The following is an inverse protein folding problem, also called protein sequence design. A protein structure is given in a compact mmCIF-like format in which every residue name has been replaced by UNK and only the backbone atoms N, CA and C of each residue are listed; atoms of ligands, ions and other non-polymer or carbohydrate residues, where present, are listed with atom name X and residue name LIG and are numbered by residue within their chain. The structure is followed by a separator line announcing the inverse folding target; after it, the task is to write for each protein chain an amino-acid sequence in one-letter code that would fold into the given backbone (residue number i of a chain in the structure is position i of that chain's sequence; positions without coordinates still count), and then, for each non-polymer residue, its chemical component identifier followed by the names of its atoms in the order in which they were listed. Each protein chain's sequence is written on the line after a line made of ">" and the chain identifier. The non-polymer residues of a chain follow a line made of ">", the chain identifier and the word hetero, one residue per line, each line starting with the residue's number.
data_IF_969768733310
#
_entry.id   IF_969768733310
#
_cell.length_a   1.000
_cell.length_b   1.000
_cell.length_c   1.000
_cell.angle_alpha   90.00
_cell.angle_beta   90.00
_cell.angle_gamma   90.00
#
_symmetry.space_group_name_H-M   'P 1'
#
loop_
_entity.id
_entity.type
_entity.pdbx_description
1 polymer ?
#
# COMPACT_ATOMS: atom_id res chain seq x y z
N UNK A 1 -11.40 44.63 -42.73
CA UNK A 1 -11.78 44.23 -41.99
C UNK A 1 -11.33 42.25 -41.83
N UNK A 2 -10.85 41.59 -41.26
CA UNK A 2 -10.36 40.77 -40.97
C UNK A 2 -11.08 39.56 -40.94
N UNK A 3 -11.50 39.02 -41.85
CA UNK A 3 -12.39 37.93 -41.95
C UNK A 3 -11.31 36.62 -40.77
N UNK A 4 -12.44 36.53 -39.47
CA UNK A 4 -12.19 35.58 -38.34
C UNK A 4 -11.97 34.19 -38.83
N UNK A 5 -11.01 34.24 -38.58
CA UNK A 5 -10.09 32.53 -38.83
C UNK A 5 -10.11 31.44 -37.91
N UNK A 6 -11.63 31.61 -37.60
CA UNK A 6 -12.40 30.21 -36.88
C UNK A 6 -12.50 28.94 -37.16
N UNK A 7 -12.52 28.10 -37.06
CA UNK A 7 -13.05 27.15 -37.40
C UNK A 7 -13.94 26.46 -35.99
N UNK A 8 -15.10 26.00 -36.52
CA UNK A 8 -15.65 25.12 -35.55
C UNK A 8 -15.53 23.64 -36.01
N UNK A 9 -15.60 23.06 -35.22
CA UNK A 9 -15.37 21.09 -34.57
C UNK A 9 -16.46 20.67 -34.34
N UNK A 10 -16.81 19.57 -34.63
CA UNK A 10 -17.89 18.96 -33.94
C UNK A 10 -17.58 17.81 -33.29
N UNK A 11 -17.35 17.58 -32.15
CA UNK A 11 -16.77 16.16 -31.39
C UNK A 11 -17.81 15.64 -31.23
N UNK A 12 -18.36 14.15 -31.50
CA UNK A 12 -18.84 13.16 -31.08
C UNK A 12 -18.73 12.18 -29.99
N UNK A 13 -18.89 12.23 -28.92
CA UNK A 13 -18.94 11.39 -28.08
C UNK A 13 -19.90 10.52 -27.73
N UNK A 14 -19.74 9.28 -26.60
CA UNK A 14 -20.92 8.95 -26.20
C UNK A 14 -22.20 9.26 -25.25
N UNK A 15 -21.74 10.12 -25.05
CA UNK A 15 -22.92 11.14 -24.34
C UNK A 15 -23.64 12.59 -25.00
N UNK A 16 -23.05 12.67 -26.30
CA UNK A 16 -23.40 13.44 -27.13
C UNK A 16 -22.54 14.32 -27.87
N UNK A 17 -23.27 15.22 -29.12
CA UNK A 17 -21.97 15.89 -29.92
C UNK A 17 -21.98 17.26 -29.11
N UNK A 18 -20.70 17.90 -29.57
CA UNK A 18 -20.49 19.36 -28.88
C UNK A 18 -19.83 19.89 -29.79
N UNK A 19 -19.89 21.36 -30.21
CA UNK A 19 -19.43 22.61 -31.09
C UNK A 19 -18.32 22.80 -30.30
N UNK A 20 -16.79 22.64 -30.85
CA UNK A 20 -15.63 23.74 -30.18
C UNK A 20 -15.27 24.70 -31.60
N UNK A 21 -15.62 25.84 -31.02
CA UNK A 21 -14.29 27.11 -31.76
C UNK A 21 -12.95 26.84 -31.50
N UNK A 22 -11.97 27.21 -32.51
CA UNK A 22 -10.92 27.16 -32.40
C UNK A 22 -9.88 27.68 -33.91
N UNK A 23 -8.69 28.43 -33.49
CA UNK A 23 -8.36 28.87 -34.71
C UNK A 23 -7.73 28.25 -36.02
N UNK A 24 -7.29 28.33 -36.98
CA UNK A 24 -6.93 27.68 -37.82
C UNK A 24 -5.53 27.20 -37.76
N UNK A 25 -4.58 28.19 -37.35
CA UNK A 25 -3.07 28.19 -36.92
C UNK A 25 -2.87 27.82 -35.74
N UNK A 26 -3.65 27.01 -34.92
CA UNK A 26 -3.54 26.66 -33.70
C UNK A 26 -3.22 25.17 -33.86
N UNK A 27 -2.76 23.92 -32.75
CA UNK A 27 -2.23 22.60 -32.73
C UNK A 27 -3.08 21.91 -32.15
N UNK A 28 -2.67 20.50 -32.43
CA UNK A 28 -3.68 19.40 -32.30
C UNK A 28 -3.52 19.23 -30.56
N UNK A 29 -2.29 20.39 -29.89
CA UNK A 29 -2.50 20.01 -28.69
C UNK A 29 -3.78 21.56 -28.26
N UNK A 30 -4.06 22.23 -28.51
CA UNK A 30 -4.49 22.91 -28.07
C UNK A 30 -6.42 22.20 -28.64
N UNK A 31 -6.54 21.58 -29.89
CA UNK A 31 -7.23 20.88 -30.04
C UNK A 31 -8.12 19.79 -28.59
N UNK A 32 -7.07 19.00 -27.65
CA UNK A 32 -7.56 18.49 -26.83
C UNK A 32 -7.43 19.20 -25.72
N UNK A 33 -7.05 20.47 -25.31
CA UNK A 33 -7.09 21.11 -24.20
C UNK A 33 -8.92 21.61 -24.24
N UNK A 34 -9.02 21.83 -25.40
CA UNK A 34 -10.11 22.56 -25.74
C UNK A 34 -12.12 21.32 -25.50
N UNK A 35 -11.48 20.09 -25.78
CA UNK A 35 -12.59 19.21 -25.95
C UNK A 35 -12.05 18.42 -24.57
N UNK A 36 -11.02 18.64 -23.42
CA UNK A 36 -11.53 18.48 -22.22
C UNK A 36 -11.94 19.48 -21.37
N UNK A 37 -11.92 20.23 -21.76
CA UNK A 37 -12.52 22.02 -21.35
C UNK A 37 -14.42 21.79 -21.18
N UNK A 38 -15.06 21.18 -22.99
CA UNK A 38 -16.00 21.60 -22.98
C UNK A 38 -16.90 19.78 -22.70
N UNK A 39 -16.11 19.13 -22.55
CA UNK A 39 -16.47 17.96 -22.08
C UNK A 39 -16.61 17.58 -20.65
N UNK A 40 -15.65 18.83 -19.84
CA UNK A 40 -15.29 18.69 -18.32
C UNK A 40 -14.84 17.32 -17.89
N UNK A 41 -14.63 16.70 -18.93
CA UNK A 41 -13.46 15.61 -18.67
C UNK A 41 -12.26 15.67 -17.33
N UNK A 42 -11.73 14.51 -16.65
CA UNK A 42 -10.89 14.47 -15.53
C UNK A 42 -9.79 14.38 -15.73
N UNK A 43 -9.31 14.33 -17.45
CA UNK A 43 -8.04 14.07 -17.31
C UNK A 43 -8.26 13.89 -19.28
N UNK A 44 -7.12 13.66 -19.88
CA UNK A 44 -6.64 13.71 -21.39
C UNK A 44 -6.70 11.65 -21.99
N UNK A 45 -7.90 11.12 -20.94
CA UNK A 45 -7.85 9.99 -21.09
C UNK A 45 -8.55 9.50 -21.99
N UNK A 46 -8.80 9.95 -23.43
CA UNK A 46 -9.65 10.29 -24.82
C UNK A 46 -8.47 10.32 -25.71
N UNK A 47 -9.45 9.74 -27.02
CA UNK A 47 -8.65 9.72 -28.56
C UNK A 47 -9.53 10.08 -29.48
N UNK A 48 -9.68 11.04 -30.31
CA UNK A 48 -9.84 11.55 -31.04
C UNK A 48 -9.45 11.07 -32.38
N UNK A 49 -10.65 10.45 -33.29
CA UNK A 49 -10.46 9.96 -34.59
C UNK A 49 -11.17 11.02 -35.44
N UNK A 50 -10.68 11.10 -36.82
CA UNK A 50 -11.20 11.19 -37.95
C UNK A 50 -12.35 11.13 -38.69
N UNK A 51 -12.22 9.69 -38.47
CA UNK A 51 -13.50 9.03 -39.19
C UNK A 51 -14.08 7.75 -38.16
N UNK A 52 -15.95 7.63 -38.82
CA UNK A 52 -16.40 6.81 -38.27
C UNK A 52 -15.87 5.32 -38.09
N UNK A 53 -15.56 4.60 -37.05
CA UNK A 53 -15.03 3.23 -37.05
C UNK A 53 -13.62 3.52 -36.30
N UNK A 54 -13.30 4.89 -35.56
CA UNK A 54 -11.95 4.95 -34.99
C UNK A 54 -11.08 4.29 -35.84
N UNK A 55 -10.72 5.04 -37.43
CA UNK A 55 -9.56 4.95 -37.89
C UNK A 55 -9.42 6.65 -38.22
N UNK A 56 -7.88 6.42 -37.97
CA UNK A 56 -7.19 7.91 -38.63
C UNK A 56 -7.15 8.55 -36.85
N UNK A 57 -6.43 8.08 -36.44
CA UNK A 57 -5.96 8.98 -35.11
C UNK A 57 -5.29 10.10 -35.17
N UNK A 58 -5.75 11.33 -34.17
CA UNK A 58 -5.50 12.74 -34.25
C UNK A 58 -4.32 12.12 -32.77
N UNK A 59 -3.61 12.54 -33.26
CA UNK A 59 -1.94 12.33 -32.25
C UNK A 59 -1.95 13.66 -31.73
N UNK A 60 -1.99 14.01 -30.82
CA UNK A 60 -2.13 15.12 -29.54
C UNK A 60 -0.16 15.80 -29.69
N UNK A 61 -0.07 16.79 -30.69
CA UNK A 61 1.38 17.47 -31.14
C UNK A 61 1.50 18.64 -30.58
N UNK A 62 2.53 19.08 -30.62
CA UNK A 62 2.65 20.77 -30.53
C UNK A 62 2.94 21.61 -31.72
N UNK A 63 3.50 20.50 -32.68
CA UNK A 63 4.19 20.59 -33.81
C UNK A 63 3.10 20.89 -34.89
N UNK A 64 1.95 19.52 -35.01
CA UNK A 64 1.43 19.70 -35.90
C UNK A 64 -0.10 20.63 -35.71
N UNK A 65 -0.33 21.55 -36.80
CA UNK A 65 -1.29 22.68 -37.07
C UNK A 65 -2.62 21.56 -37.15
N UNK A 66 -4.09 22.30 -37.29
CA UNK A 66 -5.11 21.63 -37.73
C UNK A 66 -5.22 21.05 -39.30
N UNK A 67 -4.81 22.46 -39.80
CA UNK A 67 -4.54 21.94 -41.11
C UNK A 67 -3.62 21.44 -41.94
N UNK A 68 -2.51 20.92 -40.57
CA UNK A 68 -1.74 20.00 -41.31
C UNK A 68 -2.22 18.64 -40.94
N UNK A 69 -2.85 18.48 -40.36
CA UNK A 69 -3.82 17.40 -40.03
C UNK A 69 -5.22 17.23 -40.71
N UNK A 70 -5.09 17.97 -42.07
CA UNK A 70 -6.25 18.09 -42.96
C UNK A 70 -8.09 18.30 -42.26
N UNK A 71 -8.30 18.95 -41.17
CA UNK A 71 -9.41 19.50 -40.40
C UNK A 71 -9.79 20.62 -41.24
N UNK A 72 -11.28 20.31 -41.36
CA UNK A 72 -11.43 21.75 -42.44
C UNK A 72 -13.05 21.90 -41.18
N UNK A 73 -13.41 23.24 -41.36
CA UNK A 73 -14.73 24.09 -41.05
C UNK A 73 -15.83 23.28 -40.85
N UNK A 74 -16.60 22.42 -40.05
CA UNK A 74 -17.61 21.96 -39.87
C UNK A 74 -17.41 20.56 -39.78
N UNK A 75 -15.76 19.66 -39.98
CA UNK A 75 -15.64 18.51 -39.55
C UNK A 75 -16.15 17.61 -38.58
N UNK A 76 -16.81 16.44 -38.74
CA UNK A 76 -16.88 15.64 -37.23
C UNK A 76 -15.88 14.76 -36.73
N UNK A 77 -15.50 15.09 -35.50
CA UNK A 77 -14.47 14.52 -34.84
C UNK A 77 -14.98 13.11 -33.55
N UNK A 78 -14.92 11.85 -33.95
CA UNK A 78 -15.14 10.98 -32.94
C UNK A 78 -14.01 10.87 -31.61
N UNK A 79 -14.91 10.88 -30.73
CA UNK A 79 -14.35 10.73 -28.92
C UNK A 79 -14.50 9.65 -28.73
N UNK A 80 -13.60 8.86 -27.97
CA UNK A 80 -13.71 7.45 -27.34
C UNK A 80 -12.75 7.94 -26.07
N UNK A 81 -13.30 7.16 -25.31
CA UNK A 81 -12.99 7.35 -23.93
C UNK A 81 -11.77 6.24 -23.68
N UNK A 82 -10.57 6.46 -23.52
CA UNK A 82 -9.57 5.58 -23.32
C UNK A 82 -9.50 4.28 -22.14
N UNK A 83 -10.80 3.50 -22.18
CA UNK A 83 -10.99 2.21 -21.04
C UNK A 83 -12.58 2.88 -21.08
N UNK A 84 -13.05 1.90 -20.39
CA UNK A 84 -14.92 2.05 -20.01
C UNK A 84 -15.31 2.85 -19.29
N UNK A 85 -14.33 3.51 -18.05
CA UNK A 85 -14.70 4.70 -16.90
C UNK A 85 -15.62 5.56 -17.47
N UNK A 86 -16.98 5.83 -16.91
CA UNK A 86 -17.92 6.63 -17.29
C UNK A 86 -17.34 7.85 -16.95
N UNK A 87 -17.52 9.07 -17.08
CA UNK A 87 -17.43 10.44 -16.54
C UNK A 87 -18.03 10.49 -14.96
N UNK A 88 -18.00 10.33 -14.10
CA UNK A 88 -17.49 11.91 -13.41
C UNK A 88 -16.83 11.84 -12.16
N UNK A 89 -16.06 12.93 -11.91
CA UNK A 89 -15.77 13.55 -10.81
C UNK A 89 -14.52 13.28 -9.80
N UNK A 90 -13.82 13.95 -10.01
CA UNK A 90 -12.74 14.08 -8.62
C UNK A 90 -11.79 12.85 -8.36
N UNK A 91 -9.87 12.75 -8.67
CA UNK A 91 -9.35 13.80 -9.19
C UNK A 91 -8.17 13.55 -7.53
N UNK A 92 -8.10 12.55 -7.73
CA UNK A 92 -6.17 12.66 -7.03
C UNK A 92 -5.13 12.10 -8.09
N UNK A 93 -4.30 12.90 -8.54
CA UNK A 93 -2.95 12.76 -9.21
C UNK A 93 -2.15 12.47 -8.55
N UNK A 94 -0.92 11.75 -8.93
CA UNK A 94 0.38 11.53 -8.59
C UNK A 94 0.97 11.66 -9.99
N UNK A 95 1.83 12.83 -9.98
CA UNK A 95 2.84 12.98 -10.81
C UNK A 95 3.94 11.96 -10.19
N UNK A 96 5.12 11.53 -11.44
CA UNK A 96 6.24 12.43 -11.50
C UNK A 96 6.94 11.76 -13.01
N UNK A 97 7.13 12.93 -14.08
CA UNK A 97 8.12 12.74 -15.00
C UNK A 97 9.44 12.91 -14.53
N UNK A 98 10.68 12.02 -16.05
CA UNK A 98 12.18 12.48 -15.49
C UNK A 98 12.55 12.44 -17.05
N UNK A 99 13.02 13.64 -17.49
CA UNK A 99 13.03 13.84 -18.83
C UNK A 99 14.78 13.89 -19.02
N UNK A 100 15.59 13.36 -19.97
CA UNK A 100 17.26 12.85 -20.56
C UNK A 100 17.86 14.20 -20.72
N UNK A 101 19.17 13.91 -21.02
CA UNK A 101 19.81 14.53 -22.08
C UNK A 101 20.96 13.92 -22.33
N UNK A 102 21.62 13.88 -23.38
CA UNK A 102 23.06 13.66 -24.08
C UNK A 102 23.81 14.80 -24.17
N UNK A 103 25.32 14.17 -24.61
CA UNK A 103 25.94 14.84 -25.16
C UNK A 103 26.96 13.44 -25.57
N UNK A 104 28.18 13.46 -26.67
CA UNK A 104 28.68 12.50 -27.30
C UNK A 104 30.19 13.01 -27.33
N UNK A 105 31.47 11.80 -27.03
CA UNK A 105 32.00 11.05 -28.02
C UNK A 105 33.40 10.65 -27.73
N UNK A 106 34.73 9.77 -28.08
CA UNK A 106 34.77 8.76 -28.31
C UNK A 106 35.78 8.28 -27.86
N UNK A 107 36.38 6.80 -27.66
CA UNK A 107 37.63 6.05 -27.17
C UNK A 107 37.96 4.93 -26.62
N UNK A 108 38.62 4.08 -27.07
CA UNK A 108 39.68 2.94 -26.74
C UNK A 108 39.28 1.79 -25.78
N UNK A 109 39.53 0.25 -26.47
CA UNK A 109 39.44 -0.81 -26.08
C UNK A 109 39.80 -1.49 -24.79
N UNK A 110 38.90 -2.03 -24.02
CA UNK A 110 39.74 -2.69 -23.25
C UNK A 110 38.48 -3.70 -22.19
N UNK A 111 38.59 -5.30 -22.66
CA UNK A 111 37.41 -5.91 -22.04
C UNK A 111 37.91 -6.49 -20.89
N UNK A 112 37.05 -5.55 -20.13
CA UNK A 112 36.70 -6.52 -18.93
C UNK A 112 34.94 -6.56 -18.09
N UNK A 113 34.99 -7.31 -17.19
CA UNK A 113 33.91 -7.87 -17.30
C UNK A 113 33.17 -7.00 -15.89
N UNK A 114 31.93 -6.31 -16.72
CA UNK A 114 31.41 -5.19 -15.58
C UNK A 114 30.42 -6.08 -14.82
N UNK A 115 30.59 -5.80 -13.49
CA UNK A 115 29.50 -6.39 -12.55
C UNK A 115 28.54 -5.58 -12.58
N UNK A 116 27.17 -6.22 -12.51
CA UNK A 116 26.13 -5.45 -12.52
C UNK A 116 25.77 -5.82 -10.65
N UNK A 117 26.19 -4.62 -10.59
CA UNK A 117 25.72 -4.09 -8.97
C UNK A 117 24.44 -3.44 -9.07
N UNK A 118 23.47 -4.21 -8.72
CA UNK A 118 21.97 -3.74 -8.51
C UNK A 118 22.49 -2.84 -7.43
N UNK A 119 21.80 -1.69 -7.87
CA UNK A 119 21.69 -0.08 -7.25
C UNK A 119 20.48 -0.12 -6.60
N UNK A 120 20.88 -1.07 -4.85
CA UNK A 120 19.97 -0.87 -3.86
C UNK A 120 19.51 0.53 -3.98
N UNK A 121 17.92 0.41 -4.15
CA UNK A 121 17.43 1.63 -4.00
C UNK A 121 18.01 1.81 -2.49
N UNK A 122 18.36 2.60 -1.56
CA UNK A 122 18.45 2.73 -0.02
C UNK A 122 17.33 3.44 0.46
N UNK A 123 16.59 2.38 1.21
CA UNK A 123 15.56 2.46 1.44
C UNK A 123 16.01 2.47 3.06
N UNK A 124 15.78 3.76 3.99
CA UNK A 124 16.19 3.59 5.48
C UNK A 124 15.11 2.87 6.28
N UNK A 125 15.76 1.57 6.88
CA UNK A 125 14.91 0.73 7.51
C UNK A 125 14.34 1.10 8.86
N UNK A 126 13.58 1.09 9.41
CA UNK A 126 12.98 1.40 10.47
C UNK A 126 14.04 0.91 11.54
N UNK A 127 15.12 1.85 12.92
CA UNK A 127 15.23 1.53 13.95
C UNK A 127 15.67 0.15 14.71
N UNK A 128 14.04 -0.04 14.99
CA UNK A 128 14.04 -1.38 15.45
C UNK A 128 14.25 -2.69 14.66
N UNK A 129 14.11 -2.45 13.42
CA UNK A 129 14.56 -3.79 12.25
C UNK A 129 16.26 -3.81 12.26
N UNK A 130 16.48 -2.43 12.27
CA UNK A 130 18.26 -2.13 12.25
C UNK A 130 18.82 -3.26 13.69
N UNK A 131 17.96 -3.37 14.87
CA UNK A 131 18.21 -3.46 15.88
C UNK A 131 17.94 -4.95 16.08
N UNK A 132 16.98 -5.56 15.30
CA UNK A 132 16.57 -6.58 15.19
C UNK A 132 17.30 -7.92 14.35
N UNK A 133 18.02 -7.02 13.30
CA UNK A 133 18.82 -7.31 12.16
C UNK A 133 20.07 -7.71 12.93
N UNK A 134 20.62 -7.11 13.69
CA UNK A 134 21.81 -7.53 14.66
C UNK A 134 22.06 -8.58 15.66
N UNK A 135 20.86 -8.87 16.04
CA UNK A 135 20.35 -9.82 17.04
C UNK A 135 20.67 -11.63 16.29
N UNK A 136 21.02 -12.34 16.42
CA UNK A 136 21.25 -13.98 16.47
C UNK A 136 19.64 -14.49 16.51
N UNK A 137 18.91 -14.05 17.64
CA UNK A 137 17.45 -14.51 18.17
C UNK A 137 17.31 -16.19 19.17
N UNK A 138 18.67 -16.16 19.01
CA UNK A 138 19.06 -17.88 19.48
C UNK A 138 18.75 -17.64 21.15
N UNK A 139 17.25 -18.70 21.32
CA UNK A 139 17.07 -19.23 22.47
C UNK A 139 18.15 -19.85 23.37
N UNK A 140 18.37 -19.46 24.45
CA UNK A 140 19.52 -19.80 25.14
C UNK A 140 18.43 -21.30 25.81
N UNK A 141 19.17 -22.80 26.43
CA UNK A 141 18.26 -23.92 27.08
C UNK A 141 19.34 -24.02 28.19
N UNK A 142 18.50 -24.22 28.85
CA UNK A 142 19.17 -24.67 29.85
C UNK A 142 20.07 -26.34 30.13
N UNK A 143 20.85 -26.32 30.83
CA UNK A 143 21.28 -27.74 30.80
C UNK A 143 20.54 -28.71 31.66
N UNK A 144 20.29 -29.97 30.70
CA UNK A 144 19.32 -30.83 31.18
C UNK A 144 20.26 -31.57 31.72
N UNK A 145 19.80 -31.80 33.78
CA UNK A 145 20.74 -32.64 34.64
C UNK A 145 20.63 -33.96 34.26
N UNK A 146 19.87 -34.27 33.62
CA UNK A 146 19.24 -36.03 33.30
C UNK A 146 19.90 -36.46 31.53
N UNK A 147 19.98 -35.36 30.83
CA UNK A 147 20.47 -36.08 29.55
C UNK A 147 21.80 -35.25 28.95
N UNK A 148 22.11 -34.40 30.08
CA UNK A 148 23.34 -33.58 29.59
C UNK A 148 24.96 -34.43 30.26
N UNK A 149 25.34 -35.39 29.49
CA UNK A 149 26.78 -35.93 30.02
C UNK A 149 27.65 -35.46 29.88
N UNK A 150 28.52 -33.46 29.91
CA UNK A 150 29.54 -32.95 29.62
C UNK A 150 29.71 -31.74 30.68
N UNK A 151 30.80 -31.00 30.72
CA UNK A 151 31.40 -30.67 31.77
C UNK A 151 30.64 -29.07 31.59
N UNK A 152 30.80 -27.91 32.43
CA UNK A 152 30.04 -26.52 32.27
C UNK A 152 30.33 -25.80 31.00
N UNK A 153 31.73 -25.56 30.21
CA UNK A 153 31.59 -25.05 29.30
C UNK A 153 31.64 -25.72 27.80
N UNK A 154 30.82 -26.91 28.06
CA UNK A 154 30.57 -27.56 26.92
C UNK A 154 29.08 -28.05 26.69
N UNK A 155 28.78 -28.29 25.46
CA UNK A 155 27.33 -28.06 25.02
C UNK A 155 27.05 -29.62 23.91
N UNK A 156 25.77 -30.07 24.44
CA UNK A 156 25.10 -31.36 23.32
C UNK A 156 24.12 -30.62 22.88
N UNK A 157 23.43 -31.30 21.96
CA UNK A 157 22.31 -31.61 21.71
C UNK A 157 20.65 -31.02 22.38
N UNK A 158 21.01 -31.58 23.61
CA UNK A 158 20.17 -30.87 24.29
C UNK A 158 20.01 -29.61 25.47
N UNK A 159 21.01 -28.99 25.14
CA UNK A 159 21.18 -27.68 26.23
C UNK A 159 21.84 -26.55 24.65
N UNK A 160 22.40 -27.19 23.47
CA UNK A 160 22.56 -26.07 22.46
C UNK A 160 21.42 -24.96 22.65
N UNK A 161 21.65 -23.74 22.15
CA UNK A 161 20.53 -22.89 21.81
C UNK A 161 19.77 -23.68 20.76
N UNK A 162 18.52 -22.99 20.80
CA UNK A 162 17.43 -23.36 19.61
C UNK A 162 17.44 -22.45 18.35
N UNK A 163 16.99 -22.42 17.64
CA UNK A 163 16.42 -21.32 16.16
C UNK A 163 15.06 -20.91 16.53
N UNK A 164 15.73 -19.65 16.46
CA UNK A 164 14.64 -18.48 16.61
C UNK A 164 12.99 -19.10 15.82
N UNK A 165 13.29 -20.06 15.13
CA UNK A 165 11.56 -20.29 14.33
C UNK A 165 11.55 -21.89 14.82
N UNK A 166 11.98 -22.45 15.72
CA UNK A 166 11.84 -23.75 16.25
C UNK A 166 10.20 -24.32 16.49
N UNK A 167 9.76 -24.78 16.01
CA UNK A 167 8.32 -24.97 15.69
C UNK A 167 7.79 -25.35 17.61
N UNK A 168 8.91 -26.38 17.88
CA UNK A 168 8.40 -27.42 19.32
C UNK A 168 8.43 -25.93 20.27
N UNK A 169 9.54 -25.32 20.34
CA UNK A 169 9.15 -24.47 21.48
C UNK A 169 8.37 -22.86 21.16
N UNK A 170 8.14 -22.95 20.12
CA UNK A 170 6.83 -22.19 19.75
C UNK A 170 5.42 -22.57 20.18
N UNK A 171 5.62 -23.42 19.98
CA UNK A 171 4.30 -24.22 20.69
C UNK A 171 4.27 -24.57 22.32
N UNK A 172 5.02 -25.31 22.60
CA UNK A 172 5.50 -24.76 24.43
C UNK A 172 4.86 -23.57 24.80
N UNK A 173 5.47 -22.56 24.54
CA UNK A 173 4.79 -21.03 24.13
C UNK A 173 3.84 -20.58 23.92
N UNK A 174 3.23 -21.15 23.78
CA UNK A 174 1.77 -20.63 22.97
C UNK A 174 1.82 -19.53 21.78
N UNK A 175 2.91 -19.42 21.03
CA UNK A 175 3.27 -18.76 20.27
C UNK A 175 2.79 -19.05 18.76
N UNK A 176 1.60 -18.59 18.52
CA UNK A 176 0.76 -19.26 16.87
C UNK A 176 1.63 -18.98 15.85
N UNK A 177 2.65 -17.66 15.75
CA UNK A 177 2.92 -16.78 14.67
C UNK A 177 4.31 -16.80 14.72
N UNK A 178 5.46 -16.91 13.47
CA UNK A 178 6.85 -16.40 13.90
C UNK A 178 6.60 -14.63 14.10
N UNK A 179 7.82 -14.19 14.30
CA UNK A 179 7.82 -12.86 14.06
C UNK A 179 8.18 -12.58 13.13
N UNK A 180 8.21 -11.80 12.20
CA UNK A 180 8.81 -11.46 11.00
C UNK A 180 10.61 -11.74 10.71
N UNK A 181 11.01 -11.51 12.21
CA UNK A 181 12.82 -11.70 11.86
C UNK A 181 13.31 -12.89 11.93
N UNK A 182 12.45 -13.56 12.75
CA UNK A 182 12.77 -15.36 13.01
C UNK A 182 11.85 -16.13 11.78
N UNK A 183 10.90 -15.10 10.99
CA UNK A 183 10.84 -15.78 9.57
C UNK A 183 12.13 -15.53 8.35
N UNK A 184 12.73 -13.98 8.54
CA UNK A 184 13.54 -13.84 7.54
C UNK A 184 14.80 -14.75 8.10
N UNK A 185 15.38 -15.30 9.67
CA UNK A 185 15.93 -16.11 9.98
C UNK A 185 15.88 -17.56 9.42
N UNK A 186 14.48 -17.78 9.27
CA UNK A 186 14.10 -19.20 8.64
C UNK A 186 14.28 -18.94 7.05
N UNK A 187 14.55 -17.87 6.31
CA UNK A 187 14.94 -18.04 5.16
C UNK A 187 16.23 -17.95 4.86
N UNK A 188 16.72 -17.53 5.42
CA UNK A 188 18.45 -16.83 5.47
C UNK A 188 19.45 -17.66 6.08
N UNK A 189 18.84 -18.60 7.01
CA UNK A 189 19.58 -19.87 7.53
C UNK A 189 20.75 -21.01 6.93
N UNK A 190 19.80 -21.03 5.85
CA UNK A 190 20.45 -22.14 4.66
C UNK A 190 22.21 -21.54 4.20
N UNK A 191 22.80 -22.62 3.45
CA UNK A 191 24.03 -22.46 2.65
C UNK A 191 24.30 -21.29 2.16
N UNK A 192 22.86 -20.53 0.97
CA UNK A 192 23.41 -19.14 0.47
C UNK A 192 23.24 -18.30 1.34
N UNK A 193 22.96 -18.30 2.72
CA UNK A 193 22.92 -17.19 3.92
C UNK A 193 21.82 -15.79 3.18
N UNK A 194 20.94 -16.29 2.70
CA UNK A 194 19.84 -15.06 1.80
C UNK A 194 20.22 -14.22 0.51
N UNK A 195 21.28 -14.89 0.17
CA UNK A 195 21.78 -14.50 -1.35
C UNK A 195 20.76 -14.10 -2.73
N UNK A 196 19.88 -14.79 -2.62
CA UNK A 196 18.88 -15.17 -3.76
C UNK A 196 17.48 -14.87 -2.88
N UNK A 197 17.39 -14.50 -1.59
CA UNK A 197 15.78 -14.19 -0.86
C UNK A 197 15.55 -12.77 -1.70
N UNK A 198 14.48 -13.21 -2.17
CA UNK A 198 13.89 -11.53 -2.95
C UNK A 198 12.39 -12.31 -2.59
N UNK A 199 11.79 -11.00 -1.12
CA UNK A 199 10.67 -11.47 -1.01
C UNK A 199 9.93 -9.99 -1.96
N UNK A 200 8.60 -10.70 -2.65
CA UNK A 200 7.69 -10.39 -3.29
C UNK A 200 6.42 -9.88 -2.37
N UNK A 201 5.93 -8.80 -2.30
CA UNK A 201 4.46 -8.76 -2.15
C UNK A 201 3.54 -9.06 -3.20
N UNK A 202 2.19 -9.84 -2.85
CA UNK A 202 1.33 -10.33 -3.69
C UNK A 202 0.74 -9.52 -4.63
N UNK A 203 1.12 -9.36 -5.94
CA UNK A 203 0.79 -8.16 -6.64
C UNK A 203 -0.95 -9.39 -7.69
N UNK A 204 -1.66 -8.99 -7.63
CA UNK A 204 -3.00 -9.44 -8.49
C UNK A 204 -3.17 -8.91 -9.50
N UNK A 205 -3.06 -7.76 -9.74
CA UNK A 205 -2.43 -6.37 -11.04
C UNK A 205 -2.12 -7.24 -12.44
N UNK A 206 -2.56 -6.77 -13.50
CA UNK A 206 -1.84 -7.00 -14.78
C UNK A 206 -0.71 -6.54 -14.82
N UNK A 207 0.19 -7.67 -15.17
CA UNK A 207 1.97 -7.25 -15.21
C UNK A 207 1.97 -6.40 -16.85
N UNK A 208 2.27 -5.20 -16.33
CA UNK A 208 2.16 -3.82 -17.30
C UNK A 208 3.74 -3.99 -18.06
N UNK A 209 3.53 -3.17 -19.44
CA UNK A 209 4.65 -3.78 -20.60
C UNK A 209 4.61 -4.78 -21.17
N UNK A 210 4.36 -6.13 -20.85
CA UNK A 210 4.09 -6.93 -22.38
C UNK A 210 4.21 -6.98 -23.26
N UNK A 211 4.95 -7.03 -24.65
CA UNK A 211 5.68 -6.76 -25.76
C UNK A 211 4.47 -7.70 -27.01
N UNK A 212 3.74 -8.69 -26.30
CA UNK A 212 3.34 -9.60 -27.22
C UNK A 212 1.74 -9.67 -27.32
N UNK A 213 1.61 -8.16 -27.08
CA UNK A 213 -0.21 -7.56 -27.25
C UNK A 213 -0.18 -6.36 -27.23
N UNK A 214 -1.34 -5.66 -27.69
CA UNK A 214 -1.40 -4.51 -27.24
C UNK A 214 -1.79 -3.84 -25.75
N UNK A 215 -1.16 -2.69 -25.30
CA UNK A 215 -1.69 -2.74 -23.96
C UNK A 215 -2.71 -2.82 -23.26
N UNK A 216 -3.34 -3.74 -22.14
CA UNK A 216 -4.45 -3.20 -21.48
C UNK A 216 -4.93 -2.14 -21.24
N UNK A 217 -6.83 -2.06 -22.26
CA UNK A 217 -7.43 -3.64 -21.41
C UNK A 217 -7.27 -3.89 -22.84
N UNK A 218 -6.70 -3.23 -24.03
CA UNK A 218 -6.88 -4.41 -25.21
C UNK A 218 -6.34 -5.07 -25.73
N UNK A 219 -5.32 -5.68 -24.87
CA UNK A 219 -5.57 -7.13 -24.95
C UNK A 219 -4.48 -7.85 -23.82
N UNK A 220 -4.32 -9.23 -23.51
CA UNK A 220 -3.82 -10.19 -22.35
C UNK A 220 -3.90 -10.98 -23.03
N UNK A 221 -2.23 -11.66 -22.43
CA UNK A 221 -1.90 -12.69 -22.18
C UNK A 221 -1.80 -13.46 -21.17
N UNK A 222 -1.52 -14.87 -21.14
CA UNK A 222 -1.16 -16.16 -19.92
C UNK A 222 0.12 -15.35 -19.55
N UNK A 223 0.86 -14.91 -20.18
CA UNK A 223 2.26 -14.39 -19.08
C UNK A 223 2.36 -12.40 -18.87
N UNK A 224 1.14 -12.32 -19.14
CA UNK A 224 1.16 -10.56 -17.92
C UNK A 224 -0.28 -10.74 -16.95
N UNK A 225 -1.40 -11.54 -17.23
CA UNK A 225 -2.25 -12.47 -16.77
C UNK A 225 -1.34 -12.65 -15.41
N UNK A 226 -1.88 -11.84 -14.08
CA UNK A 226 -1.99 -12.65 -12.64
C UNK A 226 -2.15 -13.66 -12.72
N UNK A 227 -1.38 -14.69 -12.03
CA UNK A 227 -1.61 -16.22 -11.39
C UNK A 227 -2.87 -16.27 -10.58
N UNK A 228 -3.60 -17.85 -10.64
CA UNK A 228 -4.32 -17.52 -9.30
C UNK A 228 -3.82 -17.85 -8.27
N UNK A 229 -4.51 -17.49 -7.02
CA UNK A 229 -4.24 -17.07 -5.72
C UNK A 229 -4.63 -18.28 -5.11
N UNK A 230 -4.04 -18.63 -4.44
CA UNK A 230 -4.34 -19.94 -3.31
C UNK A 230 -4.12 -19.08 -1.83
N UNK A 231 -5.32 -19.09 -1.08
CA UNK A 231 -4.61 -18.33 0.28
C UNK A 231 -4.43 -19.10 1.25
N UNK A 232 -3.34 -19.43 1.60
CA UNK A 232 -3.20 -20.29 2.37
C UNK A 232 -2.82 -19.42 4.62
N UNK A 233 -2.87 -19.85 5.01
CA UNK A 233 -2.69 -19.62 6.72
C UNK A 233 -0.64 -18.85 6.75
N UNK A 234 -0.89 -17.64 6.76
CA UNK A 234 0.48 -16.62 7.28
C UNK A 234 1.07 -17.48 8.04
N UNK A 235 2.46 -17.90 7.83
CA UNK A 235 3.06 -18.28 9.13
C UNK A 235 3.83 -17.23 9.77
N UNK A 236 3.82 -16.27 9.66
CA UNK A 236 4.49 -14.88 10.23
C UNK A 236 3.73 -13.57 10.20
N UNK A 237 4.32 -12.90 11.61
CA UNK A 237 3.58 -11.81 11.51
C UNK A 237 4.55 -10.90 11.47
N UNK A 238 4.10 -9.23 11.33
CA UNK A 238 5.17 -8.25 10.76
C UNK A 238 5.09 -7.40 12.64
N UNK A 239 3.77 -7.47 13.37
CA UNK A 239 3.98 -7.17 14.59
C UNK A 239 3.54 -8.00 15.98
N UNK A 240 3.99 -7.91 16.91
CA UNK A 240 3.48 -9.45 17.56
C UNK A 240 3.09 -9.27 18.75
N UNK A 241 2.89 -7.66 19.43
CA UNK A 241 2.12 -7.25 20.31
C UNK A 241 1.50 -6.09 20.25
N UNK A 242 0.85 -5.64 20.63
CA UNK A 242 0.17 -4.26 21.00
C UNK A 242 0.13 -3.65 22.92
N UNK A 243 1.01 -2.43 22.75
CA UNK A 243 0.82 -2.02 24.07
C UNK A 243 0.97 -1.21 24.47
N UNK A 244 -0.51 -0.54 25.13
CA UNK A 244 -1.18 0.69 25.83
C UNK A 244 0.09 1.24 26.92
N UNK A 245 0.52 2.70 26.25
CA UNK A 245 1.44 2.74 27.55
C UNK A 245 0.82 3.25 28.81
N UNK A 246 -0.53 3.84 28.60
CA UNK A 246 -0.86 4.00 29.97
C UNK A 246 -2.96 3.18 29.61
N UNK A 247 -3.49 3.03 30.56
CA UNK A 247 -4.83 2.44 30.26
C UNK A 247 -5.67 3.92 30.16
N UNK A 248 -5.38 5.01 30.66
CA UNK A 248 -6.39 6.49 30.12
C UNK A 248 -6.43 6.47 28.98
N UNK A 249 -5.43 6.13 28.15
CA UNK A 249 -5.67 6.26 26.65
C UNK A 249 -7.03 6.05 26.56
N UNK A 250 -6.54 4.25 27.03
CA UNK A 250 -8.54 3.76 26.01
C UNK A 250 -9.31 3.72 27.00
N UNK A 251 -9.26 4.39 28.14
CA UNK A 251 -10.79 5.09 28.49
C UNK A 251 -11.12 5.90 28.53
N UNK A 252 -10.28 7.12 27.96
CA UNK A 252 -10.72 8.50 27.30
C UNK A 252 -11.19 7.81 25.79
N UNK A 253 -10.77 7.11 25.37
CA UNK A 253 -11.29 6.94 24.03
C UNK A 253 -12.69 6.04 23.87
N UNK A 254 -13.08 5.08 25.03
CA UNK A 254 -14.11 4.21 25.40
C UNK A 254 -14.98 5.63 26.07
N UNK A 255 -14.66 6.92 26.39
CA UNK A 255 -15.61 7.91 27.47
C UNK A 255 -16.78 8.53 26.13
N UNK A 256 -15.78 8.42 24.73
CA UNK A 256 -16.79 8.97 23.96
C UNK A 256 -18.18 8.05 23.51
N UNK A 257 -17.91 6.52 23.55
CA UNK A 257 -18.99 5.89 23.30
C UNK A 257 -19.91 5.93 24.44
N UNK A 258 -19.86 5.89 25.85
CA UNK A 258 -20.13 5.58 27.28
C UNK A 258 -21.28 6.93 27.34
N UNK A 259 -21.10 7.88 26.72
CA UNK A 259 -21.74 9.30 26.50
C UNK A 259 -22.41 9.44 25.90
N UNK A 260 -22.20 8.86 24.73
CA UNK A 260 -23.19 8.35 23.02
C UNK A 260 -23.89 7.94 23.24
N UNK A 261 -23.20 6.14 23.22
CA UNK A 261 -23.97 5.40 22.61
C UNK A 261 -23.34 4.93 21.01
N UNK A 262 -22.43 5.55 20.37
CA UNK A 262 -22.27 5.61 19.14
C UNK A 262 -20.93 4.68 19.24
N UNK A 263 -20.32 4.43 18.38
CA UNK A 263 -19.14 3.92 17.80
C UNK A 263 -18.01 4.63 17.40
N UNK A 264 -16.62 4.48 17.66
CA UNK A 264 -15.56 5.55 17.41
C UNK A 264 -14.28 4.31 16.81
N UNK A 265 -13.55 5.18 16.27
CA UNK A 265 -12.41 4.60 15.76
C UNK A 265 -11.31 5.99 15.56
N UNK A 266 -9.99 5.72 15.82
CA UNK A 266 -8.54 6.32 15.92
C UNK A 266 -7.62 5.68 15.48
N UNK A 267 -6.77 6.69 15.07
CA UNK A 267 -5.81 6.13 14.76
C UNK A 267 -4.28 5.90 16.06
N UNK A 268 -3.71 5.05 15.71
CA UNK A 268 -2.88 5.00 16.99
C UNK A 268 -1.51 5.45 16.65
N UNK A 269 -0.83 6.38 17.73
CA UNK A 269 0.58 6.94 17.32
C UNK A 269 1.28 6.47 18.43
N UNK A 270 2.82 5.74 18.13
CA UNK A 270 3.31 5.20 19.07
C UNK A 270 4.70 4.78 18.09
N UNK A 271 5.66 3.78 18.99
CA UNK A 271 6.74 3.63 18.65
C UNK A 271 7.07 2.02 18.09
N UNK A 272 7.62 1.81 17.30
CA UNK A 272 8.12 0.34 17.52
C UNK A 272 8.76 -0.48 18.21
N UNK A 273 9.21 -1.28 19.30
CA UNK A 273 9.53 -1.82 19.81
C UNK A 273 10.42 -3.30 20.19
N UNK A 274 11.45 -3.55 20.51
CA UNK A 274 12.01 -5.34 20.45
C UNK A 274 11.30 -5.46 21.22
N UNK A 275 10.35 -6.72 21.22
CA UNK A 275 9.77 -7.51 22.24
C UNK A 275 10.01 -8.95 22.39
N UNK A 276 10.71 -9.10 23.63
CA UNK A 276 11.42 -10.46 24.61
C UNK A 276 10.43 -11.28 24.64
N UNK A 277 8.90 -11.65 24.94
CA UNK A 277 8.45 -12.77 24.83
C UNK A 277 8.24 -13.68 23.29
N UNK A 278 8.25 -13.15 22.13
CA UNK A 278 8.55 -13.86 21.29
C UNK A 278 10.38 -13.47 20.78
N UNK A 279 10.36 -14.65 20.14
CA UNK A 279 12.21 -14.64 19.56
C UNK A 279 12.07 -13.72 18.28
N UNK A 280 12.76 -12.51 18.40
CA UNK A 280 12.79 -11.40 17.27
C UNK A 280 12.00 -10.56 17.62
N UNK A 281 10.62 -10.55 18.26
CA UNK A 281 9.84 -9.81 17.87
C UNK A 281 9.50 -8.51 18.03
N UNK A 282 8.65 -8.05 17.27
CA UNK A 282 7.92 -6.46 17.51
C UNK A 282 7.02 -6.20 18.76
N UNK A 283 6.83 -5.29 19.24
CA UNK A 283 5.76 -4.69 20.21
C UNK A 283 6.04 -3.06 19.48
N UNK A 284 4.15 -2.94 19.25
CA UNK A 284 3.72 -1.26 18.96
C UNK A 284 3.27 -1.17 20.20
N UNK A 285 4.30 0.17 21.09
CA UNK A 285 3.71 0.87 22.01
C UNK A 285 3.22 1.78 21.62
N UNK A 286 1.88 2.21 21.93
CA UNK A 286 0.50 3.05 21.88
C UNK A 286 0.99 4.60 23.04
N UNK A 287 1.34 5.47 22.33
CA UNK A 287 1.33 6.79 23.20
C UNK A 287 0.35 7.34 23.21
N UNK A 288 -0.34 7.42 22.21
CA UNK A 288 -1.79 8.46 21.71
C UNK A 288 -2.51 7.81 20.82
N UNK A 289 -4.16 7.83 21.05
CA UNK A 289 -5.18 7.94 20.40
C UNK A 289 -5.59 9.04 19.37
N UNK A 290 -5.30 9.29 18.06
CA UNK A 290 -5.67 10.79 17.56
C UNK A 290 -7.00 10.01 16.66
N UNK A 291 -8.13 11.35 17.33
CA UNK A 291 -9.45 10.87 16.17
C UNK A 291 -9.08 11.68 15.20
N UNK A 292 -9.73 10.84 14.03
CA UNK A 292 -9.85 12.17 12.98
C UNK A 292 -11.26 12.38 12.99
N UNK A 293 -11.30 13.32 12.23
CA UNK A 293 -12.89 13.50 11.18
C UNK A 293 -13.43 12.36 11.27
N UNK A 294 -14.64 12.24 11.89
CA UNK A 294 -15.44 11.11 12.04
C UNK A 294 -17.12 11.21 12.09
N UNK A 295 -17.97 10.35 11.39
CA UNK A 295 -19.16 10.51 12.03
C UNK A 295 -19.84 8.66 12.14
N UNK A 296 -20.12 8.92 13.51
CA UNK A 296 -20.18 7.61 14.24
C UNK A 296 -21.91 6.90 14.05
N UNK A 297 -22.21 6.02 14.47
CA UNK A 297 -23.64 5.70 14.27
C UNK A 297 -23.49 4.19 15.72
N UNK A 298 -24.61 3.82 16.26
CA UNK A 298 -24.64 2.50 16.96
C UNK A 298 -23.74 1.39 16.40
N UNK A 299 -24.27 1.35 14.19
CA UNK A 299 -23.46 0.22 13.86
C UNK A 299 -22.59 0.31 12.97
N UNK A 300 -22.39 1.75 13.02
CA UNK A 300 -21.37 1.94 11.89
C UNK A 300 -20.78 2.99 12.12
N UNK A 301 -19.37 3.39 11.10
CA UNK A 301 -18.30 4.50 11.03
C UNK A 301 -18.11 4.83 10.33
N UNK A 302 -18.47 6.27 10.08
CA UNK A 302 -17.46 6.69 8.63
C UNK A 302 -16.26 7.22 8.87
N UNK A 303 -15.00 7.84 8.52
CA UNK A 303 -13.57 8.33 8.47
C UNK A 303 -14.29 9.21 6.83
N UNK A 304 -14.10 10.72 7.45
CA UNK A 304 -13.99 11.95 6.85
C UNK A 304 -12.99 12.48 6.41
N UNK A 305 -12.46 13.64 5.92
CA UNK A 305 -11.06 13.30 5.35
C UNK A 305 -10.78 14.86 6.48
N UNK A 306 -9.18 14.89 6.97
CA UNK A 306 -8.83 15.33 7.77
C UNK A 306 -7.88 16.27 7.31
N UNK A 307 -8.02 17.88 7.78
CA UNK A 307 -7.55 18.83 6.77
C UNK A 307 -6.17 18.95 7.78
N UNK A 308 -6.18 18.14 8.67
CA UNK A 308 -4.81 18.33 10.02
C UNK A 308 -4.13 17.21 10.31
N UNK A 309 -4.33 16.42 9.22
CA UNK A 309 -3.52 14.77 8.95
C UNK A 309 -1.81 15.23 8.84
N UNK A 310 -1.77 16.17 8.04
CA UNK A 310 -0.42 16.51 7.64
C UNK A 310 0.13 17.25 9.05
N UNK A 311 -0.51 18.37 9.56
CA UNK A 311 -0.02 18.57 11.23
C UNK A 311 0.13 17.34 12.25
N UNK A 312 -0.52 16.84 11.96
CA UNK A 312 -0.74 15.82 13.21
C UNK A 312 0.67 14.57 12.83
N UNK A 313 1.19 14.26 11.95
CA UNK A 313 2.00 13.65 11.13
C UNK A 313 3.01 14.28 11.63
N UNK A 314 3.09 15.37 11.37
CA UNK A 314 4.47 16.35 11.39
C UNK A 314 4.60 16.30 13.05
N UNK A 315 3.84 16.80 13.85
CA UNK A 315 4.06 16.44 15.43
C UNK A 315 4.00 15.40 15.62
N UNK A 316 3.54 14.37 15.50
CA UNK A 316 4.69 13.27 15.55
C UNK A 316 5.77 12.74 15.62
N UNK A 317 6.07 12.60 14.53
CA UNK A 317 7.59 12.77 13.73
C UNK A 317 8.77 14.14 14.84
N UNK A 318 8.25 14.96 14.87
CA UNK A 318 8.81 16.05 16.44
C UNK A 318 9.11 14.99 17.23
N UNK A 319 7.95 14.58 17.67
CA UNK A 319 7.96 13.57 19.15
C UNK A 319 8.38 12.07 19.49
N UNK A 320 9.16 11.94 17.73
CA UNK A 320 9.82 10.42 17.63
C UNK A 320 8.38 9.43 17.78
N UNK A 321 7.44 10.20 17.28
CA UNK A 321 6.10 8.84 17.44
C UNK A 321 5.65 8.86 15.64
N UNK A 322 5.52 7.71 15.20
CA UNK A 322 4.96 7.21 14.25
C UNK A 322 3.47 6.52 14.05
N UNK A 323 2.61 6.53 13.02
CA UNK A 323 0.76 5.82 13.26
C UNK A 323 1.12 4.25 13.27
N UNK A 324 1.34 3.59 14.24
CA UNK A 324 1.66 2.05 14.27
C UNK A 324 0.14 1.18 13.92
N UNK A 325 -0.72 2.32 13.95
CA UNK A 325 -1.85 1.21 13.87
C UNK A 325 -3.45 2.19 13.63
N UNK A 326 -4.34 1.32 13.80
CA UNK A 326 -5.90 2.17 14.37
C UNK A 326 -6.75 0.94 14.99
N UNK A 327 -7.44 1.64 16.13
CA UNK A 327 -8.14 1.49 16.80
C UNK A 327 -9.82 1.73 16.47
N UNK A 328 -10.94 0.72 16.79
CA UNK A 328 -12.54 0.83 16.68
C UNK A 328 -13.46 -0.14 17.60
N UNK A 329 -14.34 0.70 17.93
CA UNK A 329 -15.20 0.34 18.65
C UNK A 329 -16.60 -1.16 18.04
N UNK A 330 -16.33 -2.03 18.43
CA UNK A 330 -17.62 -2.83 18.46
C UNK A 330 -18.41 -2.98 19.80
N UNK A 331 -18.91 -1.81 20.28
CA UNK A 331 -19.41 -2.26 21.75
C UNK A 331 -21.53 -2.08 21.89
N UNK A 332 -22.08 -2.89 22.58
CA UNK A 332 -23.38 -3.27 22.75
C UNK A 332 -23.12 -3.20 24.14
N UNK A 333 -23.97 -2.43 24.63
CA UNK A 333 -24.07 -2.45 26.30
C UNK A 333 -25.21 -3.68 26.18
N UNK A 334 -24.96 -4.23 27.02
CA UNK A 334 -25.83 -5.23 27.79
C UNK A 334 -26.93 -4.96 28.97
N UNK A 335 -25.98 -4.41 30.24
CA UNK A 335 -26.56 -3.93 30.93
C UNK A 335 -25.87 -2.93 31.43
N UNK A 336 -26.18 -1.84 31.23
CA UNK A 336 -26.27 -0.35 31.48
C UNK A 336 -25.92 0.27 32.94
N UNK A 337 -26.83 -0.52 33.94
CA UNK A 337 -26.16 -0.62 35.17
C UNK A 337 -24.80 -1.23 35.92
N UNK A 338 -25.01 -1.83 35.38
CA UNK A 338 -23.19 -2.30 35.42
C UNK A 338 -22.21 -2.32 34.76
N UNK A 339 -22.69 -1.92 33.61
CA UNK A 339 -21.62 -1.28 32.79
C UNK A 339 -20.54 -2.26 31.70
N UNK A 340 -21.72 -3.37 31.43
CA UNK A 340 -21.43 -4.31 30.88
C UNK A 340 -21.80 -4.39 29.21
N UNK A 341 -21.23 -5.31 28.55
CA UNK A 341 -21.07 -5.33 27.12
C UNK A 341 -21.57 -6.42 26.42
N UNK A 342 -22.21 -6.81 25.18
CA UNK A 342 -22.17 -7.76 24.94
C UNK A 342 -21.23 -8.58 23.83
N UNK A 343 -20.55 -10.36 24.29
CA UNK A 343 -19.80 -10.83 23.61
C UNK A 343 -20.68 -11.16 22.40
N UNK A 344 -20.19 -9.70 21.24
CA UNK A 344 -20.74 -10.65 19.54
C UNK A 344 -19.83 -11.08 18.99
N UNK A 345 -18.61 -11.34 19.58
CA UNK A 345 -17.56 -11.27 17.94
C UNK A 345 -16.70 -12.54 18.89
N UNK A 346 -17.22 -13.81 18.22
CA UNK A 346 -16.69 -15.10 19.10
C UNK A 346 -16.42 -16.05 18.04
N UNK A 347 -16.33 -17.65 17.56
CA UNK A 347 -16.26 -18.38 17.34
C UNK A 347 -17.30 -18.80 16.48
N UNK A 348 -18.58 -18.78 17.13
CA UNK A 348 -19.94 -19.09 16.32
C UNK A 348 -20.36 -17.66 15.64
N UNK A 349 -19.52 -16.59 15.61
CA UNK A 349 -19.81 -15.24 14.46
C UNK A 349 -18.84 -15.05 13.70
N UNK A 350 -18.09 -14.20 14.17
CA UNK A 350 -17.24 -13.31 13.27
C UNK A 350 -15.81 -12.62 14.51
N UNK A 351 -14.82 -12.84 14.32
CA UNK A 351 -13.78 -11.67 15.05
C UNK A 351 -13.59 -10.21 14.42
N UNK A 352 -13.42 -10.47 13.12
CA UNK A 352 -12.98 -9.38 11.98
C UNK A 352 -14.47 -9.81 10.76
N UNK A 353 -15.24 -8.35 10.53
CA UNK A 353 -16.32 -8.42 9.45
C UNK A 353 -15.20 -7.97 8.09
N UNK A 354 -15.40 -8.31 6.89
CA UNK A 354 -15.30 -8.33 5.69
C UNK A 354 -14.95 -6.99 5.14
N UNK A 355 -15.43 -5.99 5.43
CA UNK A 355 -15.31 -4.10 5.69
C UNK A 355 -13.96 -3.56 6.36
N UNK A 356 -13.88 -4.06 7.52
CA UNK A 356 -13.11 -3.90 8.48
C UNK A 356 -11.61 -4.99 8.06
N UNK A 357 -11.85 -5.84 7.37
CA UNK A 357 -10.60 -6.77 7.07
C UNK A 357 -10.38 -6.17 5.54
N UNK A 358 -11.13 -5.22 4.72
CA UNK A 358 -11.05 -4.40 2.90
C UNK A 358 -10.37 -3.22 4.19
N UNK A 359 -10.78 -2.47 5.34
CA UNK A 359 -10.05 -1.11 5.23
C UNK A 359 -8.53 -1.39 5.87
N UNK A 360 -8.91 -2.41 7.00
CA UNK A 360 -6.78 -3.11 7.57
C UNK A 360 -6.12 -3.11 6.43
N UNK A 361 -6.23 -3.51 5.36
CA UNK A 361 -5.71 -3.77 3.98
C UNK A 361 -5.46 -2.37 3.47
N UNK A 362 -6.35 -1.58 3.29
CA UNK A 362 -6.32 -0.19 2.72
C UNK A 362 -5.29 0.61 3.09
N UNK A 363 -4.97 0.85 4.54
CA UNK A 363 -4.53 1.31 5.77
C UNK A 363 -3.25 0.63 5.76
N UNK A 364 -3.19 -0.74 5.85
CA UNK A 364 -1.50 -1.44 5.26
C UNK A 364 -0.66 -1.07 4.64
N UNK A 365 -1.63 -0.56 3.31
CA UNK A 365 -1.08 -0.66 1.87
C UNK A 365 -0.55 0.84 1.93
N UNK A 366 -0.99 2.22 2.53
CA UNK A 366 -0.79 3.10 2.87
C UNK A 366 0.49 3.56 3.52
N UNK A 367 0.61 2.55 4.50
CA UNK A 367 1.88 2.15 5.40
C UNK A 367 2.78 1.50 5.33
N UNK A 368 3.29 1.05 3.84
CA UNK A 368 4.36 -0.08 3.62
C UNK A 368 5.65 -0.61 4.72
N UNK A 369 6.19 -1.23 4.55
CA UNK A 369 7.11 -1.70 5.92
C UNK A 369 8.31 -1.80 4.77
N UNK A 370 9.52 -0.84 5.27
CA UNK A 370 11.23 -0.58 4.40
C UNK A 370 11.52 -2.34 4.95
N UNK A 371 11.79 -2.68 3.79
CA UNK A 371 12.49 -4.27 3.35
C UNK A 371 13.52 -3.84 2.66
N UNK A 372 14.88 -4.71 2.97
CA UNK A 372 16.03 -4.81 2.16
C UNK A 372 15.64 -5.94 1.11
N UNK A 373 15.33 -6.90 2.03
CA UNK A 373 14.94 -8.05 0.92
C UNK A 373 14.03 -8.39 -0.09
N UNK A 374 13.56 -7.03 -0.53
CA UNK A 374 12.52 -6.93 -1.31
C UNK A 374 12.80 -5.94 -2.38
N UNK A 375 12.68 -6.24 -3.61
CA UNK A 375 13.09 -5.85 -4.74
C UNK A 375 12.07 -4.54 -5.10
N UNK A 376 11.13 -4.46 -4.61
CA UNK A 376 10.35 -2.99 -4.69
C UNK A 376 11.03 -2.16 -3.38
N UNK A 377 11.85 -2.77 -2.31
CA UNK A 377 12.11 -2.16 -1.05
C UNK A 377 11.46 -2.13 -0.13
N UNK A 378 10.23 -2.72 -0.56
CA UNK A 378 9.01 -2.71 0.93
C UNK A 378 8.75 -4.18 0.74
N UNK A 379 7.94 -4.70 1.79
CA UNK A 379 7.31 -6.32 2.09
C UNK A 379 6.52 -5.98 3.25
N UNK A 380 5.02 -6.38 3.08
CA UNK A 380 4.13 -5.81 4.19
C UNK A 380 3.88 -4.82 4.89
N UNK A 381 3.31 -4.77 5.90
CA UNK A 381 3.11 -3.62 6.26
C UNK A 381 3.23 -3.91 8.10
N UNK A 382 3.76 -3.28 9.09
CA UNK A 382 3.85 -3.54 10.42
C UNK A 382 2.77 -2.71 11.15
N UNK A 383 1.81 -2.15 10.65
CA UNK A 383 0.72 -1.20 10.55
C UNK A 383 -0.41 -2.70 11.14
N UNK A 384 -0.95 -2.15 12.90
CA UNK A 384 -1.76 -2.71 13.52
C UNK A 384 -3.13 -2.64 13.82
N UNK A 385 -4.59 -3.38 13.35
CA UNK A 385 -5.66 -2.94 13.74
C UNK A 385 -6.04 -3.80 15.37
N UNK A 386 -6.74 -2.60 15.81
CA UNK A 386 -7.28 -3.25 17.41
C UNK A 386 -8.74 -2.66 17.32
N UNK A 387 -9.82 -3.97 17.54
CA UNK A 387 -11.04 -3.93 17.90
C UNK A 387 -11.08 -3.55 19.18
N UNK A 388 -11.87 -2.96 19.34
CA UNK A 388 -12.66 -3.10 21.40
C UNK A 388 -13.83 -3.61 21.03
N UNK A 389 -14.02 -4.46 22.06
CA UNK A 389 -15.49 -5.66 21.73
C UNK A 389 -15.71 -5.89 22.97
N UNK A 390 -16.92 -6.52 23.62
CA UNK A 390 -16.96 -7.49 24.51
C UNK A 390 -16.54 -8.65 24.32
N UNK A 391 -16.01 -8.98 25.52
CA UNK A 391 -15.26 -10.36 26.05
C UNK A 391 -16.16 -11.48 26.94
#
# INVERSE_FOLDING_TARGET
>A
MSKSNIFILRIQSPEGTKRIEIDKSETTITLYERVHDVFNLTGYRFVLYKEKGHKGELVSSKSKTLVSCGLKHGDMIYMTPSNGTLMRSAEAGSSESNTTNRSSTPGTSGSATSKIRVGSLQIEEDEVDLILWKQDGKIQRQKDEKLCRHGANACCVHCSPLEPFDENYLQEQNIKHLSFHSYLRKLTGGVDRGKFLALENISCSIKTGCKEHPPWPRGICTKCQPNAITLNRQEYRHTDNVMFENAHLVERFLNYWRSSGFQRVGFLYGRYETHSDVPLGIRATVAAIYEPPQEGSKDSITILPDDREQIVEELARHLGLVRVGWIFTDLIADDIQKGTVKHVRNIESHFLSAQECITAGYLQNQRPNPCRFSSTGYFGSKFVTVCVTGA
#
